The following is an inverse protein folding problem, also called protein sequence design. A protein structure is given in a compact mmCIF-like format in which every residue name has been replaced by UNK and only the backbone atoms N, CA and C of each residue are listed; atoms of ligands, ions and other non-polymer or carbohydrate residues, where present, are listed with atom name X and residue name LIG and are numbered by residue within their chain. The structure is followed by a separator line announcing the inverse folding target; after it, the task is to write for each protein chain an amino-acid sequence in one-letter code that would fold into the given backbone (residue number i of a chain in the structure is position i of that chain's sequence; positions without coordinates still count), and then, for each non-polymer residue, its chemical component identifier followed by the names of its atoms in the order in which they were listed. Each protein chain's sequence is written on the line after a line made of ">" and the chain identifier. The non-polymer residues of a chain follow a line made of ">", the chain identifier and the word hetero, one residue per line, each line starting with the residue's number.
data_IF_715110748990
#
_entry.id   IF_715110748990
#
_cell.length_a   1.000
_cell.length_b   1.000
_cell.length_c   1.000
_cell.angle_alpha   90.00
_cell.angle_beta   90.00
_cell.angle_gamma   90.00
#
_symmetry.space_group_name_H-M   'P 1'
#
loop_
_entity.id
_entity.type
_entity.pdbx_description
1 polymer ?
#
# COMPACT_ATOMS: atom_id res chain seq x y z
N UNK A 1 20.95 -34.81 -20.84
CA UNK A 1 21.69 -33.93 -21.49
C UNK A 1 21.48 -32.84 -20.73
N UNK A 2 22.21 -32.98 -19.40
CA UNK A 2 22.38 -31.59 -18.65
C UNK A 2 23.33 -30.58 -19.53
N UNK A 3 22.93 -29.42 -19.74
CA UNK A 3 23.61 -28.08 -20.20
C UNK A 3 24.46 -28.06 -19.18
N UNK A 4 26.02 -27.70 -19.26
CA UNK A 4 26.72 -27.49 -18.34
C UNK A 4 26.71 -25.71 -18.69
N UNK A 5 26.23 -24.80 -17.78
CA UNK A 5 26.34 -23.10 -17.65
C UNK A 5 27.78 -22.95 -18.15
N UNK A 6 28.12 -22.35 -18.98
CA UNK A 6 29.28 -21.55 -18.63
C UNK A 6 29.87 -20.81 -18.21
N UNK A 7 31.09 -20.25 -18.01
CA UNK A 7 31.44 -20.21 -16.39
C UNK A 7 30.84 -18.55 -16.30
N UNK A 8 30.86 -17.80 -17.28
CA UNK A 8 30.43 -16.43 -17.37
C UNK A 8 28.77 -16.37 -16.53
N UNK A 9 27.84 -17.42 -17.90
CA UNK A 9 26.82 -17.84 -17.22
C UNK A 9 26.38 -18.48 -15.58
N UNK A 10 27.56 -18.95 -14.95
CA UNK A 10 27.45 -19.22 -13.87
C UNK A 10 27.91 -18.46 -12.55
N UNK A 11 29.03 -17.63 -13.26
CA UNK A 11 29.16 -16.01 -12.44
C UNK A 11 28.14 -15.20 -12.20
N UNK A 12 27.34 -15.20 -13.52
CA UNK A 12 26.03 -14.63 -13.93
C UNK A 12 24.54 -14.95 -12.60
N UNK A 13 24.86 -16.21 -12.10
CA UNK A 13 23.63 -16.67 -11.26
C UNK A 13 24.52 -17.03 -9.89
N UNK A 14 25.67 -16.58 -9.69
CA UNK A 14 26.31 -16.56 -8.20
C UNK A 14 25.50 -15.40 -7.43
N UNK A 15 25.31 -15.94 -6.11
CA UNK A 15 24.32 -15.00 -5.44
C UNK A 15 25.44 -14.22 -4.78
N UNK A 16 26.56 -14.10 -4.91
CA UNK A 16 27.23 -13.08 -3.80
C UNK A 16 27.12 -12.24 -5.30
N UNK A 17 27.11 -12.30 -6.36
CA UNK A 17 27.48 -11.52 -7.65
C UNK A 17 26.32 -10.83 -8.02
N UNK A 18 25.24 -11.62 -7.42
CA UNK A 18 23.90 -11.04 -7.59
C UNK A 18 23.35 -10.27 -6.39
N UNK A 19 24.22 -10.28 -5.47
CA UNK A 19 23.84 -9.26 -4.22
C UNK A 19 24.49 -8.27 -4.72
N UNK A 20 25.64 -7.95 -4.79
CA UNK A 20 26.32 -7.09 -4.78
C UNK A 20 25.76 -5.93 -6.28
N UNK A 21 25.37 -6.72 -7.59
CA UNK A 21 24.79 -5.75 -8.15
C UNK A 21 23.40 -5.45 -7.76
N UNK A 22 22.51 -6.27 -7.52
CA UNK A 22 21.29 -5.18 -6.54
C UNK A 22 21.60 -4.49 -5.68
N UNK A 23 22.75 -4.11 -4.84
CA UNK A 23 22.94 -3.23 -3.38
C UNK A 23 23.50 -2.07 -4.89
N UNK A 24 24.39 -2.19 -5.91
CA UNK A 24 24.96 -1.29 -6.67
C UNK A 24 23.99 -0.74 -7.68
N UNK A 25 22.58 -1.35 -8.13
CA UNK A 25 21.71 -0.93 -8.67
C UNK A 25 20.82 0.01 -7.97
N UNK A 26 20.65 -0.52 -6.61
CA UNK A 26 20.11 -0.12 -5.64
C UNK A 26 20.38 1.55 -5.28
N UNK A 27 22.12 1.86 -5.13
CA UNK A 27 22.60 2.97 -4.63
C UNK A 27 22.61 3.88 -5.77
N UNK A 28 22.96 3.05 -7.15
CA UNK A 28 22.09 4.59 -8.02
C UNK A 28 21.17 4.96 -8.01
N UNK A 29 20.06 3.84 -7.92
CA UNK A 29 18.73 4.69 -8.14
C UNK A 29 18.56 5.36 -7.30
N UNK A 30 18.94 5.11 -5.81
CA UNK A 30 18.98 5.95 -4.67
C UNK A 30 19.18 7.54 -4.86
N UNK A 31 20.68 7.83 -5.57
CA UNK A 31 21.22 8.63 -5.89
C UNK A 31 20.34 9.65 -7.40
N UNK A 32 19.54 9.08 -8.10
CA UNK A 32 18.59 9.49 -9.37
C UNK A 32 17.42 10.08 -8.48
N UNK A 33 17.00 9.38 -7.51
CA UNK A 33 16.06 9.82 -6.76
C UNK A 33 15.98 10.97 -6.08
N UNK A 34 17.41 11.08 -5.39
CA UNK A 34 17.96 12.62 -4.47
C UNK A 34 18.22 13.40 -5.63
N UNK A 35 18.83 13.45 -6.85
CA UNK A 35 19.04 14.27 -8.09
C UNK A 35 17.99 15.28 -8.25
N UNK A 36 16.47 14.00 -8.37
CA UNK A 36 15.72 14.66 -8.68
C UNK A 36 14.28 14.94 -7.68
N UNK A 37 14.18 14.47 -6.48
CA UNK A 37 13.42 14.88 -5.63
C UNK A 37 13.98 15.58 -4.10
N UNK A 38 14.98 15.70 -4.44
CA UNK A 38 15.44 16.77 -3.38
C UNK A 38 16.34 17.40 -3.69
N UNK A 39 16.62 18.54 -2.89
CA UNK A 39 17.64 19.50 -2.55
C UNK A 39 19.18 19.36 -2.30
N UNK A 40 20.08 18.92 -2.83
CA UNK A 40 21.09 18.44 -2.11
C UNK A 40 21.91 18.83 -0.77
N UNK A 41 22.05 20.39 -0.98
CA UNK A 41 22.72 20.97 0.33
C UNK A 41 21.63 21.86 1.00
N UNK A 42 19.91 21.63 1.03
CA UNK A 42 19.21 21.72 1.65
C UNK A 42 19.22 21.01 3.21
N UNK A 43 19.39 22.22 4.68
CA UNK A 43 18.95 21.29 5.78
C UNK A 43 17.46 21.69 6.47
N UNK A 44 16.60 21.77 5.26
CA UNK A 44 15.39 22.41 5.92
C UNK A 44 14.79 20.49 6.44
N UNK A 45 13.70 20.90 7.21
CA UNK A 45 13.07 19.42 8.13
C UNK A 45 12.31 18.85 6.81
N UNK A 46 11.86 19.31 6.05
CA UNK A 46 10.54 18.80 4.66
C UNK A 46 12.26 17.70 3.75
N UNK A 47 13.27 18.50 3.59
CA UNK A 47 14.58 18.22 2.76
C UNK A 47 15.19 16.95 3.51
N UNK A 48 15.39 17.11 4.55
CA UNK A 48 15.83 15.98 5.46
C UNK A 48 14.80 14.81 5.70
N UNK A 49 13.51 15.01 5.62
CA UNK A 49 12.39 13.74 5.41
C UNK A 49 12.39 13.07 4.07
N UNK A 50 12.88 14.20 3.34
CA UNK A 50 12.47 13.06 1.77
C UNK A 50 13.67 12.60 2.01
N UNK A 51 15.68 12.53 1.83
CA UNK A 51 16.30 11.68 2.56
C UNK A 51 16.19 10.87 2.85
N UNK A 52 15.42 10.72 4.06
CA UNK A 52 15.16 9.69 5.03
C UNK A 52 14.09 8.23 4.15
N UNK A 53 13.09 9.46 3.51
CA UNK A 53 12.00 8.30 2.91
C UNK A 53 13.09 7.46 1.76
N UNK A 54 13.68 8.48 0.73
CA UNK A 54 14.51 7.27 0.10
C UNK A 54 15.31 6.63 0.73
N UNK A 55 16.35 6.41 1.45
CA UNK A 55 17.30 5.93 2.37
C UNK A 55 16.87 4.82 2.79
N UNK A 56 15.32 4.85 2.84
CA UNK A 56 14.83 3.71 3.53
C UNK A 56 13.99 2.87 3.04
N UNK A 57 13.99 2.99 1.33
CA UNK A 57 13.53 1.72 0.34
C UNK A 57 14.63 1.04 0.31
N UNK A 58 13.88 -0.54 0.08
CA UNK A 58 14.15 -1.72 0.16
C UNK A 58 15.48 -1.83 -1.35
N UNK A 59 16.54 -2.80 -1.08
CA UNK A 59 17.52 -3.04 -2.04
C UNK A 59 16.51 -3.42 -3.18
N UNK A 60 15.85 -4.50 -3.56
CA UNK A 60 14.61 -4.76 -4.52
C UNK A 60 13.92 -3.77 -4.80
N UNK A 61 13.30 -2.85 -4.81
CA UNK A 61 12.57 -1.86 -5.03
C UNK A 61 12.25 -1.69 -6.44
N UNK A 62 13.86 -1.61 -6.85
CA UNK A 62 13.58 -1.34 -8.49
C UNK A 62 13.01 -2.39 -9.01
N UNK A 63 13.27 -3.70 -8.54
CA UNK A 63 12.49 -5.30 -9.30
C UNK A 63 10.72 -4.87 -9.08
N UNK A 64 10.19 -4.33 -8.03
CA UNK A 64 9.22 -4.14 -7.75
C UNK A 64 8.38 -3.02 -8.69
N UNK A 65 8.89 -1.98 -8.62
CA UNK A 65 8.42 -0.94 -9.67
C UNK A 65 8.74 -1.79 -11.43
N UNK A 66 9.86 -2.16 -11.30
CA UNK A 66 9.82 -2.80 -13.10
C UNK A 66 8.44 -3.95 -13.07
N UNK A 67 8.58 -4.63 -12.37
CA UNK A 67 7.45 -5.79 -12.25
C UNK A 67 6.38 -5.20 -12.05
N UNK A 68 5.60 -4.02 -11.77
CA UNK A 68 4.27 -3.70 -11.62
C UNK A 68 3.91 -3.61 -12.74
N UNK A 69 4.36 -2.73 -14.14
CA UNK A 69 3.82 -2.56 -15.33
C UNK A 69 3.70 -3.72 -16.10
N UNK A 70 4.04 -4.81 -16.13
CA UNK A 70 3.63 -5.77 -16.65
C UNK A 70 2.33 -6.90 -16.06
N UNK A 71 2.57 -6.51 -14.91
CA UNK A 71 2.01 -6.84 -13.67
C UNK A 71 0.05 -6.66 -13.61
N UNK A 72 0.00 -5.14 -14.27
CA UNK A 72 -0.91 -4.08 -14.54
C UNK A 72 -1.88 -5.10 -15.91
N UNK A 73 -0.92 -4.78 -16.59
CA UNK A 73 -1.28 -5.46 -18.14
C UNK A 73 -1.94 -6.64 -17.95
N UNK A 74 -1.38 -7.61 -17.51
CA UNK A 74 -1.58 -9.18 -17.13
C UNK A 74 -3.13 -8.79 -16.15
N UNK A 75 -3.21 -8.15 -15.24
CA UNK A 75 -4.51 -7.95 -14.62
C UNK A 75 -5.77 -7.59 -15.28
N UNK A 76 -5.73 -6.49 -16.04
CA UNK A 76 -6.27 -5.60 -17.36
C UNK A 76 -7.14 -6.87 -17.90
N UNK A 77 -6.28 -7.59 -18.69
CA UNK A 77 -6.60 -8.69 -19.14
C UNK A 77 -7.10 -10.04 -18.56
N UNK A 78 -6.37 -10.40 -17.63
CA UNK A 78 -7.08 -11.76 -17.02
C UNK A 78 -8.45 -11.37 -16.25
N UNK A 79 -8.58 -9.87 -15.51
CA UNK A 79 -9.64 -9.68 -14.50
C UNK A 79 -10.26 -9.26 -15.71
N UNK A 80 -10.77 -8.07 -16.01
CA UNK A 80 -11.20 -7.35 -17.11
C UNK A 80 -11.82 -7.43 -18.52
N UNK A 81 -10.64 -8.56 -18.57
CA UNK A 81 -10.78 -8.63 -20.66
C UNK A 81 -10.39 -7.56 -21.21
N UNK A 82 -9.53 -6.44 -20.82
CA UNK A 82 -9.40 -5.47 -21.52
C UNK A 82 -8.13 -4.99 -21.64
N UNK A 83 -7.97 -5.37 -22.96
CA UNK A 83 -6.68 -5.60 -24.17
C UNK A 83 -6.32 -3.67 -24.41
N UNK A 84 -5.84 -3.08 -23.45
CA UNK A 84 -4.63 -2.21 -23.93
C UNK A 84 -4.04 -2.07 -25.28
N UNK A 85 -4.46 -0.93 -26.81
CA UNK A 85 -3.98 -0.94 -27.64
C UNK A 85 -3.59 0.80 -27.58
N UNK A 86 -2.42 0.57 -28.17
CA UNK A 86 -1.75 1.82 -28.13
C UNK A 86 -1.42 2.42 -29.62
N UNK A 87 -1.93 3.22 -30.00
CA UNK A 87 -1.74 3.94 -31.65
C UNK A 87 0.04 4.19 -32.29
N UNK A 88 0.81 4.30 -30.75
CA UNK A 88 2.01 4.54 -30.79
C UNK A 88 3.21 4.27 -29.78
N UNK A 89 4.11 4.17 -30.17
CA UNK A 89 5.56 3.64 -28.89
C UNK A 89 5.17 4.82 -27.42
N UNK A 90 5.06 5.99 -28.38
CA UNK A 90 4.93 7.06 -27.17
C UNK A 90 3.83 7.09 -26.50
N UNK A 91 2.81 7.12 -27.06
CA UNK A 91 1.66 6.80 -25.87
C UNK A 91 1.46 5.63 -25.00
N UNK A 92 2.06 4.08 -25.78
CA UNK A 92 2.32 3.33 -24.38
C UNK A 92 3.35 3.80 -23.57
N UNK A 93 4.31 4.47 -23.74
CA UNK A 93 5.57 5.24 -22.95
C UNK A 93 4.82 5.70 -22.26
N UNK A 94 4.27 6.44 -22.45
CA UNK A 94 3.47 8.18 -21.78
C UNK A 94 2.52 7.43 -20.46
N UNK A 95 2.52 6.44 -21.14
CA UNK A 95 0.86 5.42 -20.44
C UNK A 95 1.48 4.61 -19.04
N UNK A 96 3.02 4.23 -19.44
CA UNK A 96 3.92 3.05 -18.30
C UNK A 96 4.27 3.98 -17.53
N UNK A 97 4.76 4.94 -18.08
CA UNK A 97 5.59 5.95 -16.59
C UNK A 97 4.34 6.72 -16.02
N UNK A 98 3.36 7.05 -16.40
CA UNK A 98 1.95 7.66 -15.39
C UNK A 98 1.76 6.16 -14.33
N UNK A 99 1.64 4.90 -14.83
CA UNK A 99 1.47 3.73 -14.24
C UNK A 99 2.67 3.63 -12.82
N UNK A 100 4.05 4.11 -13.72
CA UNK A 100 4.94 3.91 -12.44
C UNK A 100 5.27 5.27 -11.69
N UNK A 101 4.83 6.36 -11.59
CA UNK A 101 4.58 7.32 -11.15
C UNK A 101 3.47 7.09 -10.00
N UNK A 102 2.44 6.66 -10.25
CA UNK A 102 1.56 5.71 -9.03
C UNK A 102 2.35 4.95 -8.39
N UNK A 103 2.74 3.85 -8.53
CA UNK A 103 3.05 3.38 -8.05
C UNK A 103 4.70 3.49 -7.15
N UNK A 104 5.71 4.12 -7.76
CA UNK A 104 6.42 5.13 -6.55
C UNK A 104 5.95 6.22 -5.79
N UNK A 105 5.03 6.85 -5.94
CA UNK A 105 3.81 7.64 -4.98
C UNK A 105 3.83 6.89 -4.00
N UNK A 106 2.82 5.73 -4.49
CA UNK A 106 2.71 4.84 -2.86
C UNK A 106 3.57 4.13 -2.36
N UNK A 107 4.90 3.64 -2.66
CA UNK A 107 5.79 3.25 -2.09
C UNK A 107 6.50 4.42 -1.53
N UNK A 108 6.80 5.44 -1.83
CA UNK A 108 7.25 7.04 -1.11
C UNK A 108 6.91 7.18 0.48
N UNK A 109 5.03 7.28 0.51
CA UNK A 109 4.51 7.54 1.60
C UNK A 109 3.91 6.33 2.41
N UNK A 110 4.46 4.89 1.69
CA UNK A 110 4.76 4.01 2.93
C UNK A 110 6.00 3.97 3.45
N UNK A 111 7.17 4.65 2.94
CA UNK A 111 8.15 4.56 3.85
C UNK A 111 7.92 6.71 4.66
N UNK A 112 7.28 7.22 4.44
CA UNK A 112 7.19 7.92 5.06
C UNK A 112 6.68 7.97 6.50
N UNK A 113 7.63 8.04 7.55
CA UNK A 113 6.86 8.23 9.01
C UNK A 113 6.57 9.10 9.67
N UNK A 114 5.87 10.05 8.81
CA UNK A 114 5.06 11.13 9.53
C UNK A 114 3.63 10.52 8.72
N UNK A 115 3.50 9.66 7.76
CA UNK A 115 2.50 9.91 7.74
C UNK A 115 1.65 7.94 7.69
N UNK A 116 3.09 7.27 7.27
CA UNK A 116 3.14 5.92 7.67
C UNK A 116 3.43 4.90 8.95
N UNK A 117 3.21 4.98 9.90
CA UNK A 117 3.81 4.35 11.19
C UNK A 117 4.32 3.18 10.84
N UNK A 118 5.63 3.03 11.72
CA UNK A 118 6.43 1.61 11.30
C UNK A 118 4.96 0.11 11.07
N UNK A 119 5.49 -0.73 10.28
CA UNK A 119 4.62 -1.68 10.36
C UNK A 119 4.82 -2.63 11.73
N UNK A 120 3.51 -3.14 11.93
CA UNK A 120 3.40 -4.00 13.38
C UNK A 120 3.23 -5.43 12.61
N UNK A 121 3.84 -6.81 12.77
CA UNK A 121 3.29 -7.95 12.64
C UNK A 121 2.01 -7.89 11.91
N UNK A 122 1.17 -8.15 13.30
CA UNK A 122 -0.44 -8.24 13.04
C UNK A 122 -0.79 -7.29 12.39
N UNK A 123 -0.22 -6.02 12.05
CA UNK A 123 -0.64 -5.23 11.33
C UNK A 123 -0.73 -5.61 10.10
N UNK A 124 0.21 -6.64 9.55
CA UNK A 124 0.78 -6.94 8.01
C UNK A 124 -0.26 -8.05 7.99
N UNK A 125 -0.36 -8.68 8.68
CA UNK A 125 -1.65 -9.75 8.49
C UNK A 125 -2.75 -9.19 7.91
N UNK A 126 -3.62 -8.56 8.64
CA UNK A 126 -4.82 -7.93 8.96
C UNK A 126 -4.70 -6.69 7.60
N UNK A 127 -3.35 -6.46 7.35
CA UNK A 127 -3.43 -6.23 5.84
C UNK A 127 -3.09 -6.52 4.54
N UNK A 128 -2.63 -7.98 4.47
CA UNK A 128 -3.12 -8.48 3.97
C UNK A 128 -4.21 -9.59 3.57
N UNK A 129 -5.16 -9.28 4.84
CA UNK A 129 -6.30 -10.05 4.37
C UNK A 129 -7.21 -8.86 3.78
N UNK A 130 -7.04 -7.48 4.07
CA UNK A 130 -7.83 -6.55 3.41
C UNK A 130 -7.39 -6.19 2.06
N UNK A 131 -6.61 -6.06 1.34
CA UNK A 131 -5.43 -6.19 -0.11
C UNK A 131 -5.94 -7.46 -0.48
N UNK A 132 -5.54 -8.60 -0.31
CA UNK A 132 -5.70 -10.22 -1.18
C UNK A 132 -5.82 -10.76 0.01
N UNK A 133 -7.24 -11.26 0.04
CA UNK A 133 -7.77 -12.33 1.01
C UNK A 133 -8.10 -13.44 0.48
N UNK A 134 -7.80 -13.34 -0.95
CA UNK A 134 -7.48 -14.77 -1.56
C UNK A 134 -6.53 -15.70 -1.20
N UNK A 135 -5.29 -15.25 -1.04
CA UNK A 135 -4.05 -15.75 -0.31
C UNK A 135 -4.35 -16.52 1.30
N UNK A 136 -4.86 -15.97 2.02
CA UNK A 136 -5.80 -16.15 3.13
C UNK A 136 -6.74 -17.35 2.64
N UNK A 137 -7.70 -17.30 1.87
CA UNK A 137 -8.60 -18.23 1.39
C UNK A 137 -9.91 -18.00 2.29
N UNK A 138 -9.93 -16.64 2.29
CA UNK A 138 -11.22 -16.05 2.80
C UNK A 138 -11.93 -15.08 2.50
N UNK A 139 -11.59 -14.96 0.78
CA UNK A 139 -12.23 -14.47 -0.63
C UNK A 139 -13.77 -14.50 -0.34
N UNK A 140 -14.20 -15.53 -0.33
CA UNK A 140 -15.63 -16.01 -0.14
C UNK A 140 -16.20 -15.57 1.23
N UNK A 141 -15.63 -15.50 2.29
CA UNK A 141 -16.00 -15.30 3.73
C UNK A 141 -15.83 -14.20 4.38
N UNK A 142 -15.34 -13.01 3.74
CA UNK A 142 -14.93 -11.31 4.00
C UNK A 142 -15.94 -11.36 2.47
N UNK A 143 -16.38 -11.82 1.44
CA UNK A 143 -17.41 -11.50 0.45
C UNK A 143 -16.72 -11.06 -0.64
N UNK A 144 -15.56 -11.21 -0.82
CA UNK A 144 -14.75 -10.30 -2.19
C UNK A 144 -14.68 -9.12 -1.64
N UNK A 145 -14.74 -8.38 -0.95
CA UNK A 145 -14.84 -6.79 -0.72
C UNK A 145 -12.66 -6.82 -0.96
N UNK A 146 -12.72 -6.00 -1.68
CA UNK A 146 -11.27 -5.78 -1.25
C UNK A 146 -11.42 -4.12 -0.70
N UNK A 147 -10.39 -3.45 0.32
CA UNK A 147 -10.17 -2.12 0.69
C UNK A 147 -9.26 -1.18 0.14
N UNK A 148 -8.91 -0.17 0.55
CA UNK A 148 -7.95 0.48 -0.27
C UNK A 148 -6.72 0.08 -0.35
N UNK A 149 -5.99 0.57 -1.29
CA UNK A 149 -4.26 -0.35 -1.22
C UNK A 149 -2.80 -0.12 -0.27
N UNK A 150 -3.58 0.72 0.54
CA UNK A 150 -2.71 1.41 1.61
C UNK A 150 -2.96 1.24 3.18
N UNK A 151 -3.64 0.20 3.70
CA UNK A 151 -4.68 0.27 4.78
C UNK A 151 -3.17 0.53 6.42
N UNK A 152 -3.20 1.21 7.83
CA UNK A 152 -2.20 1.27 8.78
C UNK A 152 -2.72 0.62 10.01
N UNK A 153 -2.45 -0.44 10.86
CA UNK A 153 -3.28 -0.70 12.15
C UNK A 153 -2.21 -0.31 12.79
N UNK A 154 -2.26 0.46 14.14
CA UNK A 154 -1.10 0.34 14.76
C UNK A 154 -1.98 0.10 16.37
N UNK A 155 -1.50 -0.99 16.84
CA UNK A 155 -1.59 -1.71 18.09
C UNK A 155 -1.13 -1.21 19.48
N UNK A 156 -2.24 -0.74 20.52
CA UNK A 156 -1.82 -0.43 21.69
C UNK A 156 -0.59 -0.74 22.77
N UNK A 157 -0.74 -0.72 23.61
CA UNK A 157 0.51 -1.32 24.99
C UNK A 157 0.23 -2.23 25.26
N UNK A 158 -1.34 -2.40 25.56
CA UNK A 158 -2.06 -3.74 25.95
C UNK A 158 -2.41 -4.78 25.04
N UNK A 159 -1.80 -4.82 23.94
CA UNK A 159 -2.01 -5.98 22.95
C UNK A 159 -2.96 -4.97 21.90
N UNK A 160 -3.83 -4.81 22.09
CA UNK A 160 -5.14 -4.91 21.98
C UNK A 160 -5.40 -3.82 20.24
N UNK A 161 -5.67 -4.47 19.62
CA UNK A 161 -5.81 -4.20 18.18
C UNK A 161 -6.59 -2.77 18.08
N UNK A 162 -5.98 -1.68 17.57
CA UNK A 162 -7.12 -0.77 17.37
C UNK A 162 -6.62 -0.42 15.63
N UNK A 163 -7.45 0.01 14.53
CA UNK A 163 -7.13 0.46 13.09
C UNK A 163 -7.19 1.51 13.81
N UNK A 164 -6.23 2.16 14.11
CA UNK A 164 -6.24 3.49 13.81
C UNK A 164 -6.00 4.77 12.42
N UNK A 165 -5.65 3.94 11.90
CA UNK A 165 -5.29 4.41 10.05
C UNK A 165 -5.61 3.94 9.36
N UNK A 166 -6.18 4.28 8.30
CA UNK A 166 -6.52 3.53 6.49
C UNK A 166 -6.14 4.33 5.99
N UNK A 167 -4.84 4.30 5.36
CA UNK A 167 -4.31 5.13 4.23
C UNK A 167 -4.87 4.46 2.45
N UNK A 168 -4.77 5.76 1.69
CA UNK A 168 -4.96 5.44 0.20
C UNK A 168 -3.78 6.75 -0.06
N UNK A 169 -2.55 6.35 -1.05
CA UNK A 169 -1.99 7.42 -1.56
C UNK A 169 -2.63 7.62 -2.65
N UNK A 170 -2.80 8.69 -3.32
CA UNK A 170 -3.06 9.21 -4.64
C UNK A 170 -1.97 10.58 -5.22
N UNK A 171 -1.63 10.16 -6.62
CA UNK A 171 -1.22 11.37 -7.10
C UNK A 171 -1.77 12.74 -7.38
N UNK A 172 -2.95 13.04 -6.09
CA UNK A 172 -3.84 13.94 -6.60
C UNK A 172 -5.03 13.58 -7.40
N UNK A 173 -5.58 12.32 -8.11
CA UNK A 173 -6.56 12.34 -8.54
C UNK A 173 -7.24 11.26 -7.41
N UNK A 174 -8.49 11.16 -7.23
CA UNK A 174 -9.55 10.04 -6.90
C UNK A 174 -10.45 10.08 -7.93
N UNK A 175 -11.19 8.77 -7.92
CA UNK A 175 -12.33 8.53 -8.71
C UNK A 175 -13.35 7.82 -8.49
N UNK A 176 -14.18 7.43 -9.32
CA UNK A 176 -15.30 6.90 -8.78
C UNK A 176 -15.00 5.11 -8.17
N UNK A 177 -13.83 4.62 -8.40
CA UNK A 177 -13.62 3.48 -7.30
C UNK A 177 -13.03 3.92 -6.35
N UNK A 178 -12.21 5.19 -5.59
CA UNK A 178 -12.12 5.43 -4.09
C UNK A 178 -13.36 5.56 -3.99
N UNK A 179 -14.05 6.73 -4.04
CA UNK A 179 -15.31 6.99 -4.02
C UNK A 179 -16.08 5.93 -3.00
N UNK A 180 -16.48 4.52 -4.28
CA UNK A 180 -16.87 3.31 -3.80
C UNK A 180 -16.47 2.63 -2.56
N UNK A 181 -14.95 2.66 -2.85
CA UNK A 181 -14.04 1.80 -2.11
C UNK A 181 -14.06 2.59 -0.49
N UNK A 182 -14.45 3.88 -0.25
CA UNK A 182 -14.37 4.53 0.78
C UNK A 182 -15.85 4.50 1.64
N UNK A 183 -17.00 4.38 0.39
CA UNK A 183 -17.71 4.15 1.27
C UNK A 183 -18.53 2.55 1.89
N UNK A 184 -17.60 1.89 1.44
CA UNK A 184 -18.20 0.53 1.63
C UNK A 184 -17.14 -0.04 2.41
N UNK A 185 -16.22 0.60 2.72
CA UNK A 185 -14.90 0.47 3.99
C UNK A 185 -15.64 0.30 5.12
N UNK A 186 -16.10 0.55 6.06
CA UNK A 186 -16.29 0.42 7.57
C UNK A 186 -17.20 -0.86 7.38
N UNK A 187 -18.47 -1.09 6.65
CA UNK A 187 -19.00 -2.25 6.59
C UNK A 187 -17.92 -3.56 6.16
N UNK A 188 -17.71 -3.38 5.47
CA UNK A 188 -16.26 -4.18 4.84
C UNK A 188 -14.94 -5.02 5.97
N UNK A 189 -14.94 -3.52 7.14
CA UNK A 189 -13.79 -4.16 7.82
C UNK A 189 -14.05 -4.77 8.72
N UNK A 190 -16.15 -3.90 9.35
CA UNK A 190 -16.69 -4.91 9.95
C UNK A 190 -16.67 -6.33 9.95
N UNK A 191 -17.42 -6.58 8.51
CA UNK A 191 -17.41 -7.75 8.05
C UNK A 191 -16.38 -8.85 8.35
N UNK A 192 -15.31 -8.33 7.86
CA UNK A 192 -13.73 -9.05 8.10
C UNK A 192 -13.52 -9.09 9.71
N UNK A 193 -13.62 -8.39 10.44
CA UNK A 193 -13.55 -8.64 12.02
C UNK A 193 -14.55 -9.48 12.63
N UNK A 194 -15.70 -9.46 12.40
CA UNK A 194 -16.54 -10.65 12.94
C UNK A 194 -15.87 -11.93 12.05
N UNK A 195 -15.41 -11.68 11.24
CA UNK A 195 -15.31 -13.26 10.55
C UNK A 195 -13.93 -13.64 11.27
N UNK A 196 -12.76 -13.18 12.00
CA UNK A 196 -11.26 -13.65 12.36
C UNK A 196 -11.70 -13.38 14.19
N UNK A 197 -12.83 -12.93 14.14
CA UNK A 197 -13.50 -13.00 15.70
C UNK A 197 -13.88 -14.10 16.25
N UNK A 198 -14.52 -15.14 14.85
CA UNK A 198 -15.21 -16.39 15.01
C UNK A 198 -14.06 -17.03 14.93
N UNK A 199 -13.06 -17.18 14.65
CA UNK A 199 -12.37 -18.11 14.08
C UNK A 199 -11.50 -18.80 15.74
N UNK A 200 -11.41 -20.01 15.45
CA UNK A 200 -10.62 -20.61 16.68
C UNK A 200 -9.28 -20.15 16.23
N UNK A 201 -7.96 -20.50 17.17
CA UNK A 201 -6.81 -20.39 17.19
C UNK A 201 -6.12 -20.94 15.89
N UNK A 202 -6.70 -22.58 15.81
CA UNK A 202 -6.23 -23.55 14.81
C UNK A 202 -6.83 -22.82 13.65
N UNK A 203 -7.88 -22.18 13.35
CA UNK A 203 -8.62 -21.83 12.16
C UNK A 203 -7.79 -21.07 11.48
N UNK A 204 -6.86 -20.00 12.47
CA UNK A 204 -6.17 -18.80 12.48
C UNK A 204 -4.85 -19.48 11.59
N UNK A 205 -4.67 -20.63 12.64
CA UNK A 205 -2.99 -20.74 11.43
C UNK A 205 -3.13 -21.42 10.55
N UNK A 206 -4.19 -22.68 10.39
CA UNK A 206 -4.28 -22.81 8.99
C UNK A 206 -4.89 -21.83 7.53
N UNK A 207 -5.13 -20.59 8.04
CA UNK A 207 -5.21 -19.56 7.41
C UNK A 207 -3.80 -18.77 7.15
N UNK A 208 -2.65 -19.33 7.88
CA UNK A 208 -1.45 -18.35 7.87
C UNK A 208 -1.50 -17.37 8.64
N UNK A 209 -2.88 -17.08 9.57
CA UNK A 209 -2.57 -15.93 10.38
C UNK A 209 -2.22 -16.33 11.45
N UNK A 210 -0.68 -16.04 11.68
CA UNK A 210 0.23 -16.24 12.92
C UNK A 210 0.27 -15.32 13.81
N UNK A 211 -0.01 -14.39 13.89
CA UNK A 211 0.60 -13.14 14.76
C UNK A 211 -1.46 -13.01 15.52
N UNK A 212 -2.14 -13.33 14.82
CA UNK A 212 -3.53 -13.15 14.99
C UNK A 212 -4.21 -14.48 15.78
N UNK A 213 -3.12 -15.68 15.41
CA UNK A 213 -3.47 -17.39 16.17
C UNK A 213 -2.32 -17.11 17.55
N UNK A 214 -1.24 -16.46 17.59
CA UNK A 214 -0.88 -16.27 18.54
C UNK A 214 -1.55 -15.38 20.01
N UNK A 215 -2.18 -14.59 19.51
CA UNK A 215 -3.04 -13.73 20.04
C UNK A 215 -3.88 -14.51 20.67
N UNK A 216 -5.08 -15.08 20.19
CA UNK A 216 -6.18 -15.75 19.91
C UNK A 216 -5.94 -16.73 21.48
N UNK A 217 -4.97 -17.47 21.19
CA UNK A 217 -4.12 -18.41 22.15
C UNK A 217 -3.49 -17.65 23.41
N UNK A 218 -2.96 -16.33 23.39
CA UNK A 218 -3.09 -15.77 24.84
C UNK A 218 -4.37 -15.09 25.28
N UNK A 219 -5.55 -14.72 24.48
CA UNK A 219 -6.53 -14.35 25.15
C UNK A 219 -7.18 -15.48 25.83
N UNK A 220 -7.07 -16.86 25.09
CA UNK A 220 -7.52 -18.14 25.72
C UNK A 220 -7.38 -18.68 27.16
N UNK A 221 -5.85 -18.44 26.93
CA UNK A 221 -4.74 -18.62 28.34
C UNK A 221 -5.02 -17.65 29.59
N UNK A 222 -5.12 -16.35 29.41
CA UNK A 222 -5.52 -15.21 29.92
C UNK A 222 -6.94 -15.37 30.93
N UNK A 223 -7.84 -16.00 29.86
CA UNK A 223 -9.41 -14.98 30.24
C UNK A 223 -9.70 -16.75 29.58
N UNK A 224 -8.90 -17.93 30.50
CA UNK A 224 -9.20 -19.49 30.59
C UNK A 224 -10.97 -19.57 31.43
N UNK A 225 -11.14 -18.68 32.78
CA UNK A 225 -12.10 -18.87 33.60
C UNK A 225 -13.23 -17.74 33.31
N UNK A 226 -13.28 -17.02 32.49
CA UNK A 226 -14.37 -15.84 32.12
C UNK A 226 -15.32 -16.81 30.49
N UNK A 227 -16.09 -16.17 30.90
CA UNK A 227 -17.63 -16.56 29.78
C UNK A 227 -16.70 -16.22 28.44
N UNK A 228 -17.18 -16.80 27.76
CA UNK A 228 -16.91 -16.31 26.33
C UNK A 228 -17.63 -15.00 25.96
N UNK A 229 -18.61 -14.72 26.21
CA UNK A 229 -18.71 -13.12 25.95
C UNK A 229 -18.34 -12.12 27.05
N UNK A 230 -17.27 -12.28 27.82
CA UNK A 230 -16.65 -11.23 28.51
C UNK A 230 -15.09 -11.62 28.01
N UNK A 231 -14.93 -12.36 27.01
CA UNK A 231 -13.40 -12.61 26.68
C UNK A 231 -13.59 -11.19 25.74
N UNK A 232 -12.05 -10.44 25.69
CA UNK A 232 -11.78 -9.69 24.79
C UNK A 232 -11.74 -10.68 22.87
N UNK A 233 -12.27 -9.67 22.20
CA UNK A 233 -12.00 -9.99 20.59
C UNK A 233 -10.69 -9.58 20.19
N UNK A 234 -10.27 -11.16 19.71
CA UNK A 234 -8.81 -10.74 18.77
C UNK A 234 -8.91 -9.82 18.07
N UNK A 235 -9.59 -9.50 17.41
CA UNK A 235 -9.52 -8.06 16.93
C UNK A 235 -10.85 -7.01 17.19
N UNK A 236 -10.50 -5.67 17.96
CA UNK A 236 -11.54 -4.87 18.01
C UNK A 236 -11.39 -3.51 16.99
N UNK A 237 -12.73 -3.65 16.30
CA UNK A 237 -12.92 -2.33 15.42
C UNK A 237 -13.57 -1.37 16.33
N UNK A 238 -12.31 -0.24 16.95
CA UNK A 238 -13.10 0.29 17.81
C UNK A 238 -14.10 0.18 19.43
N UNK A 239 -14.37 0.34 20.20
CA UNK A 239 -15.21 0.06 21.30
C UNK A 239 -15.87 1.56 22.04
N UNK A 240 -15.98 2.52 21.24
CA UNK A 240 -17.00 3.85 21.61
C UNK A 240 -16.17 4.85 22.59
N UNK A 241 -14.68 4.60 22.44
CA UNK A 241 -14.44 5.71 22.61
C UNK A 241 -13.19 6.33 21.60
N UNK A 242 -12.39 5.48 20.52
CA UNK A 242 -11.93 6.30 19.81
C UNK A 242 -12.04 4.74 18.65
N UNK A 243 -12.48 5.31 17.24
CA UNK A 243 -13.00 5.09 15.92
C UNK A 243 -11.79 5.10 15.54
N UNK A 244 -11.73 4.10 13.73
CA UNK A 244 -10.42 4.17 12.58
C UNK A 244 -10.47 5.87 11.99
N UNK A 245 -9.23 5.81 11.87
CA UNK A 245 -9.67 7.41 10.96
C UNK A 245 -8.83 7.04 9.60
N UNK A 246 -9.91 7.46 8.62
CA UNK A 246 -9.38 7.65 7.02
C UNK A 246 -8.31 8.25 6.55
N UNK A 247 -7.29 7.88 5.81
CA UNK A 247 -6.48 8.93 5.84
C UNK A 247 -6.03 8.90 4.24
N UNK A 248 -5.98 10.55 3.84
CA UNK A 248 -5.89 9.99 2.34
C UNK A 248 -4.26 10.82 2.11
N UNK A 249 -3.35 10.22 1.47
CA UNK A 249 -2.11 11.02 1.15
C UNK A 249 -1.90 11.31 -0.49
N UNK A 250 -1.50 12.50 -0.16
CA UNK A 250 -1.69 13.40 -1.49
C UNK A 250 -0.42 14.21 -1.15
N UNK A 251 0.34 14.45 -2.94
CA UNK A 251 1.30 15.26 -2.89
C UNK A 251 1.59 16.74 -2.63
N UNK A 252 2.72 17.03 -2.21
CA UNK A 252 2.78 18.31 -0.71
C UNK A 252 2.09 19.66 -1.86
N UNK A 253 2.36 19.40 -2.92
CA UNK A 253 1.46 20.80 -3.86
C UNK A 253 0.14 20.85 -4.07
N UNK A 254 -0.80 19.31 -3.51
CA UNK A 254 -2.13 19.61 -4.08
C UNK A 254 -2.78 20.17 -3.34
N UNK A 255 -4.05 20.60 -3.97
CA UNK A 255 -4.98 21.07 -3.17
C UNK A 255 -5.73 19.98 -2.62
N UNK A 256 -6.66 20.16 -2.00
CA UNK A 256 -7.53 19.50 -1.63
C UNK A 256 -9.09 19.75 -1.48
N UNK A 257 -9.20 19.97 -2.73
CA UNK A 257 -10.77 20.64 -2.99
C UNK A 257 -11.09 19.61 -4.28
N UNK A 258 -12.48 19.29 -4.45
CA UNK A 258 -13.17 18.42 -5.12
C UNK A 258 -12.93 18.53 -6.76
N UNK A 259 -12.96 19.85 -7.20
CA UNK A 259 -12.66 20.30 -8.75
C UNK A 259 -10.90 19.64 -9.41
N UNK A 260 -10.00 19.85 -7.96
CA UNK A 260 -9.06 19.39 -8.23
C UNK A 260 -8.62 18.17 -8.29
N UNK A 261 -9.34 17.42 -6.81
CA UNK A 261 -8.94 15.78 -6.85
C UNK A 261 -9.43 15.14 -8.00
N UNK A 262 -10.63 15.48 -8.59
CA UNK A 262 -12.03 14.31 -9.21
C UNK A 262 -11.23 14.46 -10.74
N UNK A 263 -10.89 13.50 -11.10
CA UNK A 263 -9.82 13.42 -12.85
C UNK A 263 -11.21 12.97 -13.66
N UNK A 264 -12.01 13.47 -14.58
CA UNK A 264 -13.40 13.47 -15.66
C UNK A 264 -14.45 13.73 -14.73
N UNK A 265 -14.96 13.44 -13.55
CA UNK A 265 -16.30 13.51 -13.22
C UNK A 265 -16.59 14.77 -12.35
N UNK A 266 -15.46 15.84 -12.23
CA UNK A 266 -15.63 17.05 -11.28
C UNK A 266 -17.51 17.36 -11.87
N UNK A 267 -17.73 17.29 -13.21
CA UNK A 267 -19.32 18.06 -13.70
C UNK A 267 -19.74 16.66 -12.80
N UNK A 268 -20.32 15.83 -12.51
CA UNK A 268 -20.80 15.13 -11.96
C UNK A 268 -21.65 15.49 -10.33
N UNK A 269 -22.47 16.01 -10.15
CA UNK A 269 -23.22 16.53 -8.54
C UNK A 269 -23.51 15.55 -7.91
N UNK A 270 -23.76 14.35 -8.22
CA UNK A 270 -24.12 12.96 -7.47
C UNK A 270 -22.22 12.82 -7.16
N UNK A 271 -21.64 13.13 -7.63
CA UNK A 271 -19.97 12.28 -7.44
C UNK A 271 -19.72 13.71 -6.54
N UNK A 272 -19.98 14.66 -6.61
CA UNK A 272 -19.57 15.92 -6.04
C UNK A 272 -20.16 16.07 -4.43
N UNK A 273 -21.36 15.27 -4.32
CA UNK A 273 -21.87 15.47 -2.69
C UNK A 273 -21.18 14.27 -2.36
N UNK A 274 -21.27 12.99 -2.76
CA UNK A 274 -20.27 11.98 -2.20
C UNK A 274 -18.96 11.93 -1.66
N UNK A 275 -18.21 12.81 -2.74
CA UNK A 275 -16.97 13.15 -2.46
C UNK A 275 -16.96 14.22 -1.10
N UNK A 276 -17.77 15.18 -0.71
CA UNK A 276 -18.06 15.99 0.56
C UNK A 276 -18.04 15.08 1.57
N UNK A 277 -19.18 14.09 1.20
CA UNK A 277 -19.68 12.98 2.63
C UNK A 277 -18.22 12.15 3.01
N UNK A 278 -17.71 11.73 1.90
CA UNK A 278 -16.39 10.69 2.16
C UNK A 278 -15.06 12.02 2.76
N UNK A 279 -15.04 12.74 1.97
CA UNK A 279 -13.93 13.42 2.50
C UNK A 279 -14.00 14.47 4.27
N UNK A 280 -15.63 14.36 4.52
CA UNK A 280 -15.40 15.15 5.28
C UNK A 280 -15.30 14.02 6.52
N UNK A 281 -14.87 12.78 6.42
CA UNK A 281 -14.32 11.75 7.41
C UNK A 281 -13.06 11.27 6.98
N UNK A 282 -12.40 12.02 6.12
CA UNK A 282 -11.22 11.51 5.95
C UNK A 282 -10.04 12.64 6.10
N UNK A 283 -9.23 12.36 6.65
CA UNK A 283 -8.00 13.34 7.33
C UNK A 283 -6.72 13.47 6.00
N UNK A 284 -7.00 14.36 5.42
CA UNK A 284 -5.52 14.71 4.13
C UNK A 284 -4.52 14.52 5.08
N UNK A 285 -3.33 14.06 4.46
CA UNK A 285 -2.11 13.89 4.73
C UNK A 285 -1.47 14.54 3.67
N UNK A 286 -0.12 15.91 3.51
CA UNK A 286 0.72 15.71 2.72
C UNK A 286 2.04 15.11 3.14
N UNK A 287 2.00 14.29 1.77
CA UNK A 287 4.22 13.83 1.68
C UNK A 287 5.09 14.61 1.86
N UNK A 288 5.89 14.51 1.58
CA UNK A 288 7.10 15.29 1.45
C UNK A 288 7.34 15.70 0.12
N UNK A 289 7.23 14.92 -1.37
CA UNK A 289 7.27 14.87 -2.04
C UNK A 289 5.94 15.47 -2.92
N UNK A 290 6.54 16.57 -4.10
CA UNK A 290 5.21 17.52 -4.83
C UNK A 290 5.06 16.11 -5.42
N UNK A 291 3.75 16.62 -6.66
CA UNK A 291 3.65 15.78 -7.74
C UNK A 291 4.73 15.85 -8.81
N UNK A 292 5.35 16.65 -9.17
CA UNK A 292 5.97 17.53 -9.95
C UNK A 292 7.38 16.34 -9.89
N UNK A 293 8.17 16.30 -8.34
CA UNK A 293 8.95 15.62 -8.28
C UNK A 293 8.80 14.76 -8.06
N UNK A 294 8.15 13.71 -8.02
CA UNK A 294 7.94 12.12 -8.29
C UNK A 294 7.59 11.73 -9.76
N UNK A 295 7.25 12.61 -10.56
CA UNK A 295 7.31 12.55 -12.03
C UNK A 295 8.52 12.90 -12.34
N UNK A 296 9.00 13.85 -12.36
CA UNK A 296 10.95 13.52 -12.95
C UNK A 296 11.66 12.23 -12.01
N UNK A 297 11.22 11.89 -10.86
CA UNK A 297 11.80 10.68 -10.29
C UNK A 297 11.55 9.39 -11.26
N UNK A 298 10.20 9.41 -11.19
CA UNK A 298 10.04 8.03 -12.42
C UNK A 298 9.95 8.40 -13.54
N UNK A 299 10.34 9.52 -14.31
CA UNK A 299 10.56 9.76 -15.46
C UNK A 299 11.99 9.03 -15.83
N UNK A 300 13.23 9.04 -15.12
CA UNK A 300 14.51 9.13 -15.20
C UNK A 300 14.37 7.53 -14.20
N UNK A 301 13.25 6.93 -13.65
CA UNK A 301 13.76 5.35 -13.05
C UNK A 301 13.16 4.79 -14.20
N UNK A 302 12.20 5.09 -15.74
CA UNK A 302 11.61 4.20 -16.40
C UNK A 302 12.91 4.21 -17.44
N UNK A 303 13.73 5.28 -17.74
CA UNK A 303 14.92 5.03 -18.66
C UNK A 303 15.88 3.90 -18.55
N UNK A 304 15.92 4.09 -16.99
CA UNK A 304 16.70 2.92 -16.26
C UNK A 304 16.16 1.38 -16.29
N UNK A 305 14.92 1.11 -16.59
CA UNK A 305 14.37 0.03 -16.70
C UNK A 305 14.34 -0.61 -17.82
N UNK A 306 14.02 0.37 -18.61
CA UNK A 306 13.14 0.03 -20.14
C UNK A 306 13.74 1.07 -21.53
#
# INVERSE_FOLDING_TARGET
>A
MTKHLTQEEAERINPDVVAEKLREDHDKAIELLKAAGCRPESTSPNEIRKRLILEALPEGFLEELQGYIPYYYKKEEEIFGKKHKFETEVERKEFEKQLLRGALFEMLVQYDKEITPPPNETAMEILGIMQNPEVFGLEKTIGYKRNPDETYVEIDEKGQIFIKVIGEAKLGHVDERFLSQMESFDENLQAMANVINKMTTQELQEHGLVHLATRSAQIDTEFSDAAQQERPKTLILGDGTYGHTKVLAIPADRLQDFESMMKYEHQNETNRERYIEIMGDVTVKRSAFKAREVGDMADGLYEKMF
#
